data_IF_443770433906
#
_entry.id   IF_443770433906
#
_cell.length_a   1.000
_cell.length_b   1.000
_cell.length_c   1.000
_cell.angle_alpha   90.00
_cell.angle_beta   90.00
_cell.angle_gamma   90.00
#
_symmetry.space_group_name_H-M   'P 1'
#
loop_
_entity.id
_entity.type
_entity.pdbx_description
1 polymer ?
#
# COMPACT_ATOMS: atom_id res chain seq x y z
N UNK A 1 27.51 -26.87 -33.55
CA UNK A 1 26.30 -25.72 -33.73
C UNK A 1 25.21 -24.88 -32.75
N UNK A 2 24.89 -26.47 -32.22
CA UNK A 2 23.85 -26.71 -31.16
C UNK A 2 24.01 -25.56 -29.75
N UNK A 3 25.12 -25.63 -29.17
CA UNK A 3 25.25 -25.28 -27.93
C UNK A 3 25.46 -23.53 -27.84
N UNK A 4 25.57 -22.99 -28.97
CA UNK A 4 26.32 -21.46 -29.09
C UNK A 4 24.41 -21.00 -28.90
N UNK A 5 23.41 -21.07 -29.43
CA UNK A 5 22.07 -20.61 -29.33
C UNK A 5 21.71 -20.58 -28.33
N UNK A 6 21.93 -21.75 -27.07
CA UNK A 6 21.20 -21.02 -25.68
C UNK A 6 22.10 -20.83 -24.82
N UNK A 7 23.27 -20.44 -25.35
CA UNK A 7 24.00 -19.26 -24.18
C UNK A 7 24.01 -17.57 -24.59
N UNK A 8 23.40 -17.44 -25.90
CA UNK A 8 22.71 -16.48 -26.58
C UNK A 8 21.46 -16.09 -25.52
N UNK A 9 20.53 -17.12 -25.86
CA UNK A 9 19.53 -16.77 -25.46
C UNK A 9 19.47 -16.69 -23.84
N UNK A 10 20.61 -17.21 -22.76
CA UNK A 10 20.45 -17.32 -21.28
C UNK A 10 21.12 -15.85 -21.24
N UNK A 11 21.99 -15.32 -21.99
CA UNK A 11 22.66 -13.71 -21.89
C UNK A 11 21.82 -12.78 -21.64
N UNK A 12 20.74 -12.71 -23.20
CA UNK A 12 19.84 -12.09 -23.11
C UNK A 12 18.85 -12.16 -21.58
N UNK A 13 18.52 -13.30 -21.58
CA UNK A 13 17.45 -13.12 -20.27
C UNK A 13 18.29 -12.54 -19.59
N UNK A 14 19.49 -12.46 -18.97
CA UNK A 14 20.46 -12.16 -17.72
C UNK A 14 20.86 -10.61 -18.14
N UNK A 15 20.62 -10.18 -18.76
CA UNK A 15 21.00 -8.69 -19.12
C UNK A 15 19.79 -8.05 -19.13
N UNK A 16 18.53 -8.74 -19.75
CA UNK A 16 17.10 -7.66 -19.32
C UNK A 16 16.85 -8.24 -17.58
N UNK A 17 17.09 -8.92 -17.33
CA UNK A 17 17.03 -9.07 -15.41
C UNK A 17 17.73 -7.87 -14.31
N UNK A 18 19.23 -8.04 -15.22
CA UNK A 18 20.20 -6.71 -14.60
C UNK A 18 19.80 -5.23 -14.83
N UNK A 19 19.26 -5.26 -16.32
CA UNK A 19 18.66 -3.97 -16.89
C UNK A 19 17.23 -3.02 -15.90
N UNK A 20 16.19 -4.33 -15.44
CA UNK A 20 15.01 -3.97 -14.79
C UNK A 20 15.60 -3.85 -13.59
N UNK A 21 16.83 -4.50 -12.43
CA UNK A 21 17.27 -4.43 -11.61
C UNK A 21 17.81 -3.23 -11.02
N UNK A 22 18.58 -2.54 -12.16
CA UNK A 22 19.47 -1.06 -11.83
C UNK A 22 18.27 -0.37 -12.27
N UNK A 23 17.24 -0.20 -12.83
CA UNK A 23 16.19 0.91 -12.76
C UNK A 23 15.34 0.99 -11.54
N UNK A 24 14.94 -0.59 -10.80
CA UNK A 24 14.55 -0.27 -9.96
C UNK A 24 14.77 0.67 -8.76
N UNK A 25 16.31 -0.12 -8.56
CA UNK A 25 17.55 0.65 -7.03
C UNK A 25 16.68 2.16 -7.44
N UNK A 26 17.34 2.97 -8.71
CA UNK A 26 17.87 4.15 -9.11
C UNK A 26 16.09 4.91 -8.18
N UNK A 27 14.87 4.35 -8.83
CA UNK A 27 13.86 4.86 -8.17
C UNK A 27 12.94 4.76 -6.93
N UNK A 28 13.35 3.78 -6.07
CA UNK A 28 13.41 3.51 -4.79
C UNK A 28 14.06 4.07 -4.49
N UNK A 29 15.59 4.81 -4.67
CA UNK A 29 16.39 5.19 -3.90
C UNK A 29 15.85 6.48 -3.84
N UNK A 30 15.03 7.05 -4.29
CA UNK A 30 14.21 8.84 -4.67
C UNK A 30 13.34 8.20 -3.34
N UNK A 31 12.56 7.14 -2.55
CA UNK A 31 11.83 6.84 -1.83
C UNK A 31 12.80 7.09 -0.02
N UNK A 32 12.43 8.25 0.65
CA UNK A 32 13.78 9.03 1.32
C UNK A 32 12.93 9.27 2.95
N UNK A 33 13.67 8.29 4.02
CA UNK A 33 12.86 8.87 5.51
C UNK A 33 13.00 10.24 6.15
N UNK A 34 13.64 10.81 5.12
CA UNK A 34 12.99 12.58 5.60
C UNK A 34 11.95 13.39 4.68
N UNK A 35 11.93 13.06 3.31
CA UNK A 35 10.19 13.18 2.50
C UNK A 35 9.07 12.19 3.54
N UNK A 36 9.11 10.97 3.91
CA UNK A 36 8.21 10.31 4.65
C UNK A 36 8.24 10.93 5.88
N UNK A 37 9.06 11.50 6.83
CA UNK A 37 8.61 12.57 7.51
C UNK A 37 7.89 13.91 7.58
N UNK A 38 8.63 14.56 6.25
CA UNK A 38 7.90 15.93 6.04
C UNK A 38 6.30 15.75 5.52
N UNK A 39 5.75 14.67 5.32
CA UNK A 39 5.04 14.29 4.37
C UNK A 39 3.75 13.61 5.95
N UNK A 40 4.56 13.25 6.68
CA UNK A 40 3.83 12.60 8.08
C UNK A 40 3.56 13.58 8.87
N UNK A 41 4.51 14.55 9.08
CA UNK A 41 4.28 15.69 10.06
C UNK A 41 3.18 16.26 9.45
N UNK A 42 2.75 16.61 8.18
CA UNK A 42 1.94 17.35 7.71
C UNK A 42 0.76 16.61 8.00
N UNK A 43 0.77 15.54 7.37
CA UNK A 43 -0.78 14.41 7.25
C UNK A 43 -1.32 14.03 8.63
N UNK A 44 -0.78 13.60 9.98
CA UNK A 44 -0.77 13.60 10.68
C UNK A 44 -0.83 14.45 12.31
N UNK A 45 -0.74 15.72 11.48
CA UNK A 45 -1.20 17.34 12.39
C UNK A 45 -2.65 17.57 12.99
N UNK A 46 -2.55 18.18 14.15
CA UNK A 46 -4.28 18.61 14.65
C UNK A 46 -4.66 19.32 13.63
N UNK A 47 -3.82 20.05 12.15
CA UNK A 47 -4.64 20.47 11.14
C UNK A 47 -5.59 19.51 10.66
N UNK A 48 -5.88 18.13 10.81
CA UNK A 48 -6.38 16.90 9.72
C UNK A 48 -7.68 16.49 11.07
N UNK A 49 -7.22 16.96 12.24
CA UNK A 49 -8.40 16.39 13.64
C UNK A 49 -8.73 14.71 13.00
N UNK A 50 -7.48 14.52 13.34
CA UNK A 50 -7.52 12.83 13.43
C UNK A 50 -8.62 12.25 11.91
N UNK A 51 -8.40 12.50 11.41
CA UNK A 51 -9.15 12.46 10.40
C UNK A 51 -10.44 11.64 10.23
N UNK A 52 -11.52 11.66 11.38
CA UNK A 52 -12.67 11.01 11.63
C UNK A 52 -13.33 10.69 10.46
N UNK A 53 -14.03 9.76 9.95
CA UNK A 53 -14.41 9.49 8.73
C UNK A 53 -16.01 10.27 8.41
N UNK A 54 -15.64 11.15 7.57
CA UNK A 54 -17.14 11.86 6.98
C UNK A 54 -16.95 13.17 7.54
N UNK A 55 -15.79 13.43 8.76
CA UNK A 55 -15.52 14.65 9.08
C UNK A 55 -14.73 15.84 8.23
N UNK A 56 -14.72 16.77 8.91
CA UNK A 56 -14.06 17.79 7.90
C UNK A 56 -12.30 17.74 8.31
N UNK A 57 -11.84 16.73 9.23
CA UNK A 57 -10.99 16.29 9.15
C UNK A 57 -10.31 15.55 8.29
N UNK A 58 -11.20 14.32 7.37
CA UNK A 58 -10.96 13.20 6.98
C UNK A 58 -10.91 14.45 5.15
N UNK A 59 -11.97 15.32 5.06
CA UNK A 59 -11.79 16.22 3.88
C UNK A 59 -11.16 16.87 3.11
N UNK A 60 -10.03 17.53 4.39
CA UNK A 60 -8.93 17.97 4.55
C UNK A 60 -8.03 17.12 4.03
N UNK A 61 -7.81 15.62 4.65
CA UNK A 61 -7.14 14.36 3.92
C UNK A 61 -7.19 14.12 2.53
N UNK A 62 -8.68 13.89 2.53
CA UNK A 62 -8.58 13.65 0.94
C UNK A 62 -8.51 14.90 0.02
N UNK A 63 -8.59 16.00 0.18
CA UNK A 63 -8.11 17.57 -0.31
C UNK A 63 -6.59 17.22 -0.37
N UNK A 64 -5.60 17.26 0.85
CA UNK A 64 -4.40 17.00 0.46
C UNK A 64 -3.83 15.87 -0.34
N UNK A 65 -4.36 14.45 -0.64
CA UNK A 65 -3.78 13.70 -1.52
C UNK A 65 -4.13 13.51 -2.67
N UNK A 66 -5.68 14.39 -3.18
CA UNK A 66 -6.15 14.72 -4.35
C UNK A 66 -4.78 16.07 -4.60
N UNK A 67 -4.62 16.95 -3.93
CA UNK A 67 -3.53 17.81 -4.14
C UNK A 67 -1.97 17.46 -4.52
N UNK A 68 -1.54 16.30 -3.55
CA UNK A 68 -0.56 15.97 -3.86
C UNK A 68 -0.23 15.08 -5.01
N UNK A 69 -1.35 14.21 -5.41
CA UNK A 69 -1.35 13.95 -6.79
C UNK A 69 -1.22 14.28 -7.90
N UNK A 70 -1.74 15.21 -7.74
CA UNK A 70 -2.22 16.48 -8.84
C UNK A 70 -0.81 17.34 -9.26
N UNK A 71 -0.03 17.92 -8.03
CA UNK A 71 1.35 18.49 -8.12
C UNK A 71 2.18 17.55 -8.78
N UNK A 72 2.11 16.09 -8.36
CA UNK A 72 3.03 15.18 -9.29
C UNK A 72 2.73 14.67 -10.53
N UNK A 73 1.67 15.27 -11.47
CA UNK A 73 0.94 14.65 -12.63
C UNK A 73 0.44 13.40 -12.23
N UNK A 74 0.28 12.82 -11.50
CA UNK A 74 -0.50 11.66 -11.36
C UNK A 74 -1.80 11.93 -11.93
N UNK A 75 -2.56 11.01 -12.74
CA UNK A 75 -4.04 11.39 -13.17
C UNK A 75 -4.81 10.35 -12.31
N UNK A 76 -6.45 10.97 -11.80
CA UNK A 76 -7.45 10.44 -11.17
C UNK A 76 -7.63 8.84 -11.66
N UNK A 77 -7.71 8.39 -11.23
CA UNK A 77 -8.41 6.96 -11.22
C UNK A 77 -10.28 6.96 -12.42
N UNK A 78 -10.06 6.21 -13.12
CA UNK A 78 -11.32 6.66 -14.24
C UNK A 78 -12.43 6.33 -13.36
N UNK A 79 -13.96 6.99 -13.80
CA UNK A 79 -14.63 7.26 -13.30
C UNK A 79 -14.63 7.70 -11.46
N UNK A 80 -13.67 8.45 -11.26
CA UNK A 80 -13.41 9.28 -10.45
C UNK A 80 -14.06 10.60 -10.65
N UNK A 81 -14.31 11.32 -9.19
CA UNK A 81 -14.79 12.59 -9.76
C UNK A 81 -13.07 13.60 -9.01
N UNK A 82 -12.69 13.76 -9.87
CA UNK A 82 -11.90 14.82 -9.57
C UNK A 82 -10.59 14.00 -8.59
N UNK A 83 -10.51 12.61 -8.10
CA UNK A 83 -9.84 11.40 -7.80
C UNK A 83 -10.67 11.12 -6.57
N UNK A 84 -11.96 11.89 -6.26
CA UNK A 84 -12.58 11.18 -5.39
C UNK A 84 -13.47 10.00 -5.84
N UNK A 85 -13.77 8.94 -5.32
CA UNK A 85 -14.98 7.48 -5.43
C UNK A 85 -16.22 7.85 -4.20
N UNK A 86 -16.98 9.00 -4.56
CA UNK A 86 -17.65 9.38 -3.19
C UNK A 86 -19.42 8.21 -3.11
N UNK A 87 -19.41 7.86 -1.76
CA UNK A 87 -20.30 7.32 -0.85
C UNK A 87 -21.07 7.58 -0.14
N UNK A 88 -22.04 7.35 0.49
CA UNK A 88 -22.84 6.75 1.34
C UNK A 88 -22.31 5.93 2.27
N UNK A 89 -21.90 6.33 3.04
CA UNK A 89 -22.36 4.98 4.44
C UNK A 89 -23.26 5.05 5.77
N UNK A 90 -23.57 3.83 6.05
CA UNK A 90 -24.16 3.97 7.30
C UNK A 90 -23.36 3.36 8.62
N UNK A 91 -23.34 4.16 9.61
CA UNK A 91 -22.49 4.52 10.54
C UNK A 91 -22.77 4.89 11.61
N UNK A 92 -23.23 3.81 12.79
CA UNK A 92 -24.23 3.88 13.62
C UNK A 92 -25.78 4.07 13.62
N UNK A 93 -26.27 3.78 12.73
CA UNK A 93 -27.68 4.18 12.04
C UNK A 93 -27.55 5.45 10.94
N UNK A 94 -26.69 6.36 10.93
CA UNK A 94 -26.21 7.61 10.44
C UNK A 94 -25.65 7.58 9.32
N UNK A 95 -26.76 7.92 7.97
CA UNK A 95 -25.81 8.43 6.43
C UNK A 95 -24.93 9.17 6.76
N UNK A 96 -23.40 9.07 6.22
CA UNK A 96 -22.47 9.10 6.78
C UNK A 96 -21.73 9.76 4.84
N UNK A 97 -21.73 10.95 4.11
CA UNK A 97 -20.98 11.26 3.11
C UNK A 97 -19.44 11.38 3.16
N UNK A 98 -18.53 10.04 2.47
CA UNK A 98 -17.53 10.23 2.32
C UNK A 98 -16.83 9.85 1.27
N UNK A 99 -15.54 9.67 1.13
CA UNK A 99 -15.13 9.10 -0.56
C UNK A 99 -13.98 8.68 -0.41
N UNK A 100 -13.51 7.65 -0.87
CA UNK A 100 -12.23 6.61 -1.23
C UNK A 100 -11.20 8.02 -2.36
N UNK A 101 -10.04 8.04 -2.32
CA UNK A 101 -9.22 8.37 -2.99
C UNK A 101 -8.40 7.94 -3.82
N UNK A 102 -8.58 8.31 -5.13
CA UNK A 102 -7.68 6.73 -6.53
C UNK A 102 -7.29 7.86 -7.38
N UNK A 103 -6.11 7.87 -7.88
CA UNK A 103 -4.98 7.85 -8.50
C UNK A 103 -4.56 6.76 -9.11
N UNK A 104 -4.16 7.08 -10.59
CA UNK A 104 -3.33 5.69 -11.56
C UNK A 104 -1.81 6.09 -12.58
N UNK A 105 -1.20 5.42 -12.59
CA UNK A 105 -0.51 5.39 -13.67
C UNK A 105 -0.35 4.22 -14.30
N UNK A 106 -0.52 4.92 -15.63
CA UNK A 106 -1.54 3.87 -17.04
C UNK A 106 -0.15 2.97 -17.19
N UNK A 107 -0.17 1.96 -17.02
CA UNK A 107 0.62 0.94 -17.78
C UNK A 107 0.75 1.14 -19.27
N UNK A 108 1.86 0.37 -19.96
CA UNK A 108 2.45 0.58 -21.38
C UNK A 108 1.88 -0.71 -21.84
N UNK A 109 2.13 -1.48 -21.84
CA UNK A 109 1.95 -2.81 -22.52
C UNK A 109 0.80 -3.61 -21.91
N UNK A 110 0.10 -3.55 -20.66
CA UNK A 110 -1.05 -4.33 -20.57
C UNK A 110 -1.93 -3.23 -19.34
N UNK A 111 -2.32 -1.97 -19.78
CA UNK A 111 -3.13 -0.89 -19.56
C UNK A 111 -4.72 -1.51 -18.87
N UNK A 112 -5.29 -2.63 -19.35
CA UNK A 112 -6.20 -2.78 -18.64
C UNK A 112 -5.54 -4.52 -17.56
N UNK A 113 -4.96 -4.06 -17.02
CA UNK A 113 -4.07 -5.10 -16.01
C UNK A 113 -3.55 -4.35 -14.70
N UNK A 114 -4.24 -4.55 -13.51
CA UNK A 114 -3.84 -3.76 -12.41
C UNK A 114 -3.54 -4.30 -11.51
N UNK A 115 -2.48 -3.53 -10.63
CA UNK A 115 -1.74 -3.40 -9.63
C UNK A 115 -2.63 -2.96 -8.49
N UNK A 116 -2.84 -3.36 -7.63
CA UNK A 116 -3.46 -1.76 -6.41
C UNK A 116 -2.58 -2.04 -5.65
N UNK A 117 -2.40 -0.77 -4.87
CA UNK A 117 -1.30 -0.30 -3.75
C UNK A 117 -2.12 0.78 -2.65
N UNK A 118 -2.82 -0.10 -2.09
CA UNK A 118 -3.75 0.55 -1.08
C UNK A 118 -3.06 0.86 0.39
N UNK A 119 -3.94 1.43 1.29
CA UNK A 119 -3.80 2.47 2.86
C UNK A 119 -5.02 2.90 3.03
N UNK A 120 -5.43 2.90 4.22
CA UNK A 120 -6.61 3.89 4.69
C UNK A 120 -5.98 5.05 5.20
N UNK A 121 -7.17 6.58 5.00
CA UNK A 121 -6.83 7.67 5.15
C UNK A 121 -7.27 8.11 5.95
N UNK A 122 -8.70 7.33 6.61
CA UNK A 122 -9.22 8.23 8.06
C UNK A 122 -8.52 7.39 9.34
N UNK A 123 -8.77 8.02 10.36
CA UNK A 123 -8.47 7.41 11.63
C UNK A 123 -9.85 7.80 12.52
N UNK A 124 -9.39 7.87 14.23
CA UNK A 124 -10.83 8.24 15.01
C UNK A 124 -11.17 9.29 15.26
N UNK A 125 -10.46 10.47 14.45
CA UNK A 125 -11.12 11.62 14.28
C UNK A 125 -10.59 12.35 15.95
N UNK A 126 -11.46 13.34 16.61
CA UNK A 126 -11.44 13.90 18.03
C UNK A 126 -12.15 13.24 19.38
N UNK A 127 -11.84 13.08 20.51
CA UNK A 127 -12.69 12.46 21.60
C UNK A 127 -13.47 14.16 21.75
N UNK A 128 -14.63 13.59 23.09
CA UNK A 128 -15.34 14.60 23.59
C UNK A 128 -14.67 15.50 24.07
N UNK A 129 -13.35 15.98 24.74
CA UNK A 129 -12.67 16.64 25.05
C UNK A 129 -11.59 17.28 24.09
N UNK A 130 -11.84 17.23 23.04
CA UNK A 130 -11.22 17.75 21.97
C UNK A 130 -9.62 17.52 21.88
N UNK A 131 -9.33 16.46 22.33
CA UNK A 131 -8.77 15.64 21.88
C UNK A 131 -8.23 15.05 20.54
N UNK A 132 -6.83 15.45 19.83
CA UNK A 132 -6.65 15.09 18.48
C UNK A 132 -6.30 13.43 18.46
N UNK A 133 -7.14 12.54 17.63
CA UNK A 133 -5.98 10.85 17.54
C UNK A 133 -5.47 11.31 16.23
N UNK A 134 -4.24 12.02 16.13
CA UNK A 134 -2.90 11.94 14.99
C UNK A 134 -3.23 11.03 14.17
N UNK A 135 -2.92 9.41 14.75
CA UNK A 135 -3.05 7.88 14.15
C UNK A 135 -1.55 8.53 12.92
N UNK A 136 -0.53 8.63 13.00
CA UNK A 136 0.35 8.68 12.57
C UNK A 136 0.87 7.71 11.92
N UNK A 137 1.06 6.59 12.67
CA UNK A 137 1.68 5.31 12.15
C UNK A 137 -0.20 4.62 11.61
N UNK A 138 -0.77 4.64 12.36
CA UNK A 138 -2.31 4.38 11.96
C UNK A 138 -3.45 5.28 10.94
N UNK A 139 -3.61 5.33 10.04
CA UNK A 139 -2.41 5.10 9.02
C UNK A 139 -1.89 5.67 8.40
N UNK A 140 -1.59 6.98 8.99
CA UNK A 140 -0.51 7.79 8.51
C UNK A 140 0.72 7.66 7.97
N UNK A 141 1.37 6.17 8.49
CA UNK A 141 2.43 5.84 7.84
C UNK A 141 2.11 5.03 6.59
N UNK A 142 1.02 4.02 6.38
CA UNK A 142 0.68 3.38 4.88
C UNK A 142 0.55 4.39 4.00
N UNK A 143 -0.11 5.60 4.55
CA UNK A 143 -0.48 6.61 3.53
C UNK A 143 -0.03 7.63 2.76
N UNK A 144 1.35 7.72 3.75
CA UNK A 144 2.55 8.80 2.83
C UNK A 144 3.58 7.65 2.30
N UNK A 145 3.55 6.03 3.05
CA UNK A 145 4.47 5.43 2.19
C UNK A 145 3.16 5.35 0.72
N UNK A 146 2.49 4.90 0.60
CA UNK A 146 1.51 5.27 -0.95
C UNK A 146 2.16 6.41 -1.91
N UNK A 147 2.25 7.35 -1.14
CA UNK A 147 2.34 8.55 -2.30
C UNK A 147 4.00 8.53 -2.60
N UNK A 148 4.70 8.51 -1.33
CA UNK A 148 6.36 8.19 -1.88
C UNK A 148 6.72 7.37 -3.17
N UNK A 149 6.00 5.88 -3.02
CA UNK A 149 5.74 5.33 -4.08
C UNK A 149 5.18 5.35 -5.41
N UNK A 150 4.07 6.15 -5.21
CA UNK A 150 3.53 6.52 -6.45
C UNK A 150 4.58 7.76 -7.16
N UNK A 151 5.03 8.81 -6.43
CA UNK A 151 5.92 9.17 -7.09
C UNK A 151 7.28 8.88 -7.75
N UNK A 152 7.47 8.05 -6.84
CA UNK A 152 8.74 7.24 -7.70
C UNK A 152 8.74 6.54 -9.14
N UNK A 153 7.23 5.74 -9.33
CA UNK A 153 6.46 5.33 -10.16
C UNK A 153 6.20 6.13 -11.29
N UNK A 154 5.77 7.89 -11.11
CA UNK A 154 5.45 8.67 -11.96
C UNK A 154 6.83 8.93 -12.52
N UNK A 155 8.07 9.04 -11.53
CA UNK A 155 9.29 9.39 -11.82
C UNK A 155 9.72 8.71 -13.21
N UNK A 156 9.69 7.16 -12.75
CA UNK A 156 9.84 6.27 -13.64
C UNK A 156 9.22 6.32 -15.13
N UNK A 157 7.98 6.90 -15.14
CA UNK A 157 7.04 6.97 -15.88
C UNK A 157 7.53 7.87 -16.83
N UNK A 158 7.64 8.87 -16.81
CA UNK A 158 8.89 10.28 -16.50
C UNK A 158 9.62 10.03 -17.52
N UNK A 159 10.55 9.22 -17.31
CA UNK A 159 12.07 8.30 -17.93
C UNK A 159 11.49 7.73 -18.91
N UNK A 160 10.50 7.30 -19.39
CA UNK A 160 10.08 6.22 -20.21
C UNK A 160 10.60 4.94 -19.57
N UNK A 161 10.71 4.93 -18.06
CA UNK A 161 10.73 3.30 -17.74
C UNK A 161 9.47 2.59 -17.04
N UNK A 162 8.36 3.64 -17.02
CA UNK A 162 6.91 3.06 -16.15
C UNK A 162 6.39 1.77 -16.49
N UNK A 163 5.47 1.57 -15.69
CA UNK A 163 4.51 0.32 -15.50
C UNK A 163 4.54 -0.54 -17.02
N UNK A 164 4.78 -1.43 -17.21
CA UNK A 164 3.96 -2.34 -18.28
C UNK A 164 2.60 -2.13 -18.03
N UNK A 165 1.88 -2.80 -16.58
CA UNK A 165 0.59 -3.12 -15.83
C UNK A 165 0.05 -2.00 -15.55
N UNK A 166 -1.18 -1.15 -15.37
CA UNK A 166 -1.80 0.02 -14.55
C UNK A 166 -1.18 -0.09 -13.25
N UNK A 167 -0.80 1.08 -11.94
CA UNK A 167 -1.01 1.10 -10.77
C UNK A 167 -2.05 1.73 -10.48
N UNK A 168 -3.32 1.40 -9.65
CA UNK A 168 -4.05 1.93 -9.07
C UNK A 168 -3.35 2.47 -6.91
N UNK A 169 -3.74 3.30 -6.79
CA UNK A 169 -3.36 4.17 -5.37
C UNK A 169 -4.84 3.91 -5.01
N UNK A 170 -4.86 3.78 -4.40
CA UNK A 170 -6.62 4.31 -3.01
C UNK A 170 -6.22 4.47 -1.70
N UNK A 171 -6.85 5.02 -1.23
CA UNK A 171 -6.85 5.51 -0.30
C UNK A 171 -8.50 5.26 0.02
N UNK A 172 -8.13 4.46 1.39
CA UNK A 172 -9.74 4.08 1.42
C UNK A 172 -10.50 5.02 2.93
N UNK A 173 -11.81 5.14 2.80
CA UNK A 173 -12.35 5.50 3.87
C UNK A 173 -13.30 4.52 4.54
N UNK A 174 -13.52 4.75 6.24
CA UNK A 174 -14.04 3.94 6.91
C UNK A 174 -13.78 2.91 7.07
N UNK A 175 -12.41 2.53 6.88
CA UNK A 175 -11.59 1.32 7.65
C UNK A 175 -11.90 1.51 9.07
N UNK A 176 -11.93 2.12 10.21
CA UNK A 176 -11.87 2.64 11.30
C UNK A 176 -13.29 2.01 11.56
N UNK A 177 -14.72 2.11 10.77
CA UNK A 177 -15.74 1.82 10.64
C UNK A 177 -16.19 0.01 10.41
N UNK A 178 -15.16 -0.46 10.21
CA UNK A 178 -15.27 -1.47 9.83
C UNK A 178 -14.69 -2.22 7.94
N UNK A 179 -13.92 -1.48 7.89
CA UNK A 179 -13.35 -1.46 5.94
C UNK A 179 -14.26 -1.19 4.94
N UNK A 180 -15.22 -0.15 5.57
CA UNK A 180 -16.44 0.44 4.95
C UNK A 180 -16.12 0.91 3.10
N UNK A 181 -14.72 1.41 3.15
CA UNK A 181 -14.16 2.08 2.37
C UNK A 181 -14.06 1.35 0.91
N UNK A 182 -13.46 -0.36 1.17
CA UNK A 182 -12.65 -1.11 0.37
C UNK A 182 -13.98 -2.23 0.06
N UNK A 183 -14.80 -2.20 0.89
CA UNK A 183 -15.90 -2.91 0.54
C UNK A 183 -16.81 -2.00 -0.15
N UNK A 184 -17.34 -0.90 -0.45
CA UNK A 184 -17.64 -0.38 -1.22
C UNK A 184 -16.91 -0.52 -2.45
N UNK A 185 -15.71 -0.02 -2.93
CA UNK A 185 -14.70 -0.44 -3.62
C UNK A 185 -14.76 -2.04 -4.45
N UNK A 186 -15.22 -2.65 -3.88
CA UNK A 186 -14.99 -4.09 -4.13
C UNK A 186 -16.22 -4.23 -4.83
N UNK A 187 -17.11 -3.65 -4.26
CA UNK A 187 -18.71 -4.11 -4.70
C UNK A 187 -19.27 -2.79 -5.52
N UNK A 188 -18.59 -1.74 -5.97
CA UNK A 188 -18.19 -0.63 -7.25
C UNK A 188 -17.00 -0.36 -7.48
N UNK A 189 -16.50 -1.55 -8.65
CA UNK A 189 -14.76 -1.12 -8.91
C UNK A 189 -15.05 0.05 -9.65
N UNK A 190 -13.70 0.70 -9.57
CA UNK A 190 -13.51 1.75 -10.47
C UNK A 190 -12.83 1.16 -11.97
N UNK A 191 -12.49 -0.41 -11.44
CA UNK A 191 -11.78 -1.03 -12.78
C UNK A 191 -12.06 -2.46 -12.51
N UNK A 192 -11.99 -3.39 -13.41
CA UNK A 192 -12.96 -4.54 -13.40
C UNK A 192 -12.01 -5.85 -12.23
N UNK A 193 -12.76 -6.12 -11.31
CA UNK A 193 -12.14 -7.11 -10.39
C UNK A 193 -11.21 -7.98 -11.20
N UNK A 194 -11.65 -9.05 -11.54
CA UNK A 194 -11.25 -9.99 -12.58
C UNK A 194 -9.60 -9.68 -13.37
N UNK A 195 -9.70 -8.34 -13.64
CA UNK A 195 -8.40 -7.19 -14.09
C UNK A 195 -7.32 -7.44 -13.32
N UNK A 196 -7.67 -7.56 -11.84
CA UNK A 196 -6.43 -6.73 -10.42
C UNK A 196 -6.08 -7.79 -10.66
N UNK A 197 -4.57 -7.51 -10.39
CA UNK A 197 -3.64 -8.76 -10.21
C UNK A 197 -3.00 -9.11 -8.90
N UNK A 198 -2.99 -8.84 -7.92
CA UNK A 198 -2.92 -8.18 -6.58
C UNK A 198 -3.12 -6.89 -5.77
N UNK A 199 -3.39 -6.74 -4.57
CA UNK A 199 -3.81 -6.13 -4.23
C UNK A 199 -2.56 -5.66 -2.90
N UNK A 200 -1.58 -4.39 -2.60
CA UNK A 200 -0.45 -4.62 -1.74
C UNK A 200 -1.14 -3.57 -0.79
N UNK A 201 -1.22 -4.09 0.14
CA UNK A 201 -2.46 -3.29 1.57
C UNK A 201 -0.92 -2.65 2.68
N UNK A 202 -0.98 -1.47 2.73
CA UNK A 202 -0.16 -1.05 3.49
C UNK A 202 -0.97 -0.15 5.05
N UNK A 203 -0.78 -1.21 6.00
CA UNK A 203 -1.22 -0.45 7.57
C UNK A 203 -0.53 -0.41 8.83
N UNK A 204 -0.40 0.51 9.31
CA UNK A 204 0.88 0.34 10.30
C UNK A 204 2.21 0.21 10.15
N UNK A 205 3.13 0.96 9.19
CA UNK A 205 4.36 0.50 8.83
C UNK A 205 5.51 1.16 9.27
N UNK A 206 5.09 2.23 10.42
CA UNK A 206 6.23 3.16 11.17
C UNK A 206 6.88 2.63 12.34
N UNK A 207 6.22 1.51 13.19
CA UNK A 207 6.27 1.30 14.37
C UNK A 207 7.00 0.04 14.14
N UNK A 208 7.34 -0.16 15.94
CA UNK A 208 7.99 -1.80 15.98
C UNK A 208 6.69 -2.25 17.14
N UNK A 209 6.83 -3.50 16.81
CA UNK A 209 5.82 -4.40 18.05
C UNK A 209 6.70 -5.13 18.77
N UNK A 210 6.00 -3.97 20.21
CA UNK A 210 7.20 -4.84 21.32
C UNK A 210 6.90 -5.59 22.00
N UNK A 211 5.94 -6.50 21.36
CA UNK A 211 6.00 -7.75 21.76
C UNK A 211 6.46 -8.93 21.26
N UNK A 212 7.52 -8.51 20.27
CA UNK A 212 8.33 -9.37 19.40
C UNK A 212 9.28 -9.87 20.33
N UNK A 213 9.84 -10.86 20.14
CA UNK A 213 10.98 -11.74 20.97
C UNK A 213 12.32 -11.39 19.94
N UNK A 214 12.33 -10.44 19.65
CA UNK A 214 13.43 -9.58 18.77
C UNK A 214 13.96 -8.20 18.97
N UNK A 215 14.47 -7.65 19.28
CA UNK A 215 15.21 -6.39 19.36
C UNK A 215 15.53 -5.94 17.99
N UNK A 216 15.46 -6.44 16.55
CA UNK A 216 15.44 -6.06 15.38
C UNK A 216 14.70 -5.21 14.62
N UNK A 217 14.41 -3.78 14.33
CA UNK A 217 13.34 -3.02 13.88
C UNK A 217 13.18 -3.28 12.19
N UNK A 218 14.17 -3.93 11.91
CA UNK A 218 14.30 -4.30 10.40
C UNK A 218 13.57 -5.43 10.12
N UNK A 219 12.17 -5.50 10.28
CA UNK A 219 11.50 -7.02 9.74
C UNK A 219 9.98 -5.91 9.57
N UNK A 220 8.99 -6.93 8.95
CA UNK A 220 8.06 -6.40 8.81
C UNK A 220 7.21 -8.04 8.57
N UNK A 221 5.58 -8.01 9.08
CA UNK A 221 4.67 -8.78 8.76
C UNK A 221 4.23 -8.96 7.21
N UNK A 222 4.14 -9.78 6.79
CA UNK A 222 3.21 -10.03 5.50
C UNK A 222 2.21 -11.14 5.94
N UNK A 223 0.97 -10.62 5.90
CA UNK A 223 -0.18 -11.24 6.33
C UNK A 223 -1.35 -11.42 4.39
N UNK A 224 -1.56 -12.68 4.66
CA UNK A 224 -2.03 -13.38 3.28
C UNK A 224 -1.20 -13.35 1.63
N UNK A 225 0.20 -13.47 2.48
CA UNK A 225 0.53 -13.16 0.90
C UNK A 225 0.57 -14.87 0.21
N UNK A 226 0.84 -15.56 0.63
CA UNK A 226 0.52 -17.18 0.37
C UNK A 226 -0.60 -17.89 0.65
N UNK A 227 -2.15 -17.28 0.69
CA UNK A 227 -2.90 -17.56 0.86
C UNK A 227 -4.15 -17.74 -0.39
N UNK A 228 -3.50 -17.14 -1.17
CA UNK A 228 -4.37 -17.26 -2.56
C UNK A 228 -3.13 -17.40 -3.82
N UNK A 229 -1.80 -16.89 -3.42
CA UNK A 229 -0.95 -16.88 -4.76
C UNK A 229 0.57 -16.94 -4.00
N UNK A 230 1.15 -18.46 -4.63
CA UNK A 230 2.50 -18.41 -3.85
C UNK A 230 3.28 -18.02 -5.10
N UNK A 231 2.82 -17.30 -6.07
CA UNK A 231 4.13 -16.68 -7.23
C UNK A 231 3.85 -15.10 -6.32
N UNK A 232 2.72 -14.60 -5.69
CA UNK A 232 2.78 -13.19 -5.29
C UNK A 232 3.72 -13.31 -3.57
N UNK A 233 3.65 -14.45 -2.94
CA UNK A 233 4.51 -14.58 -1.75
C UNK A 233 6.16 -14.50 -2.21
N UNK A 234 6.20 -15.83 -3.16
CA UNK A 234 7.61 -15.81 -3.74
C UNK A 234 8.02 -14.90 -3.97
N UNK A 235 7.92 -13.64 -5.09
CA UNK A 235 8.09 -12.46 -5.41
C UNK A 235 8.27 -11.48 -4.62
N UNK A 236 7.51 -11.40 -3.50
CA UNK A 236 8.03 -10.52 -1.97
C UNK A 236 8.98 -10.85 -1.15
N UNK A 237 9.23 -12.02 -1.33
CA UNK A 237 10.62 -12.82 -1.01
C UNK A 237 12.06 -12.70 -1.92
N UNK A 238 11.47 -13.06 -3.09
CA UNK A 238 12.38 -12.63 -3.81
C UNK A 238 13.39 -11.23 -3.92
N UNK A 239 12.49 -10.20 -3.68
CA UNK A 239 12.21 -9.17 -3.91
C UNK A 239 13.18 -8.27 -2.58
N UNK A 240 12.46 -8.81 -1.22
CA UNK A 240 13.23 -8.29 0.06
C UNK A 240 14.80 -9.31 -0.09
N UNK A 241 14.85 -10.04 -0.27
CA UNK A 241 16.48 -11.04 -0.25
C UNK A 241 17.48 -10.15 -0.88
N UNK A 242 16.70 -9.33 -2.66
CA UNK A 242 17.53 -9.16 -3.29
C UNK A 242 17.81 -6.77 -2.77
N UNK A 243 17.18 -6.70 -2.31
CA UNK A 243 17.10 -5.15 -2.35
C UNK A 243 16.65 -4.92 -0.63
N UNK A 244 16.14 -5.31 -0.12
CA UNK A 244 15.61 -4.72 1.06
C UNK A 244 15.84 -5.42 2.45
N UNK A 245 15.93 -6.36 2.73
CA UNK A 245 16.75 -7.95 3.39
C UNK A 245 16.53 -7.39 5.17
N UNK A 246 15.06 -7.30 5.03
CA UNK A 246 14.41 -6.88 6.08
C UNK A 246 13.83 -8.43 6.61
N UNK A 247 13.67 -8.73 7.94
CA UNK A 247 13.34 -9.83 8.35
C UNK A 247 11.68 -10.45 8.19
N UNK A 248 11.41 -11.12 7.10
CA UNK A 248 10.14 -11.30 6.52
C UNK A 248 9.21 -12.13 7.78
N UNK A 249 8.02 -11.97 8.75
CA UNK A 249 7.30 -12.29 9.65
C UNK A 249 6.54 -12.85 9.07
N UNK A 250 5.81 -14.11 9.43
CA UNK A 250 4.80 -14.40 9.12
C UNK A 250 3.75 -15.43 10.20
N UNK A 251 4.30 -15.01 11.79
CA UNK A 251 3.71 -14.75 12.91
C UNK A 251 1.87 -14.79 12.74
N UNK A 252 1.45 -13.80 11.98
CA UNK A 252 0.31 -13.69 12.10
C UNK A 252 -0.63 -13.85 11.01
N UNK A 253 0.22 -14.25 9.74
CA UNK A 253 -0.34 -14.90 8.41
C UNK A 253 -1.12 -16.64 8.75
N UNK A 254 -1.07 -16.66 10.33
CA UNK A 254 -1.10 -18.18 10.48
C UNK A 254 -2.96 -18.38 10.71
N UNK A 255 -3.65 -19.22 10.35
CA UNK A 255 -4.88 -19.56 10.39
C UNK A 255 -5.73 -19.10 11.77
N UNK A 256 -4.72 -19.32 12.80
CA UNK A 256 -5.04 -19.89 14.00
C UNK A 256 -4.93 -18.37 14.97
N UNK A 257 -4.20 -17.34 14.12
CA UNK A 257 -4.09 -15.90 14.82
C UNK A 257 -4.97 -15.87 15.64
N UNK A 258 -4.33 -15.73 17.16
CA UNK A 258 -5.89 -15.52 18.22
C UNK A 258 -6.35 -13.70 17.58
N UNK A 259 -5.28 -12.64 16.97
CA UNK A 259 -5.38 -11.33 16.85
C UNK A 259 -6.50 -11.28 15.54
N UNK A 260 -6.35 -12.49 14.81
CA UNK A 260 -7.05 -12.42 13.58
C UNK A 260 -6.63 -11.50 12.35
N UNK A 261 -5.27 -10.75 12.27
CA UNK A 261 -4.83 -9.67 11.29
C UNK A 261 -5.54 -9.81 10.35
N UNK A 262 -5.15 -10.79 9.53
CA UNK A 262 -5.74 -11.23 8.29
C UNK A 262 -7.25 -10.53 8.01
N UNK A 263 -8.21 -10.37 8.89
CA UNK A 263 -9.61 -10.04 8.48
C UNK A 263 -10.14 -8.83 8.92
N UNK A 264 -8.62 -8.01 9.31
CA UNK A 264 -8.77 -6.42 10.09
C UNK A 264 -8.32 -5.36 9.28
N UNK A 265 -7.81 -5.57 8.11
CA UNK A 265 -7.72 -4.34 7.22
C UNK A 265 -8.15 -4.74 6.15
N UNK A 266 -8.54 -3.51 4.66
CA UNK A 266 -8.27 -3.14 3.73
C UNK A 266 -8.60 -4.27 2.78
N UNK A 267 -7.12 -5.26 2.37
CA UNK A 267 -6.72 -6.03 1.94
C UNK A 267 -8.05 -7.54 2.02
N UNK A 268 -8.45 -7.59 2.82
CA UNK A 268 -9.39 -8.75 2.99
C UNK A 268 -10.82 -8.47 2.25
N UNK A 269 -10.65 -7.36 1.75
CA UNK A 269 -12.38 -7.26 0.86
C UNK A 269 -11.93 -7.78 -0.55
N UNK A 270 -10.83 -7.37 -0.51
CA UNK A 270 -10.17 -8.15 -2.23
C UNK A 270 -9.62 -9.50 -2.39
N UNK A 271 -9.65 -10.08 -1.30
CA UNK A 271 -8.79 -11.52 -0.79
C UNK A 271 -10.84 -12.42 -0.91
N UNK A 272 -11.33 -11.52 -0.03
CA UNK A 272 -12.67 -12.32 -0.24
C UNK A 272 -13.50 -12.22 -1.84
N UNK A 273 -12.77 -11.80 -2.86
CA UNK A 273 -13.23 -11.49 -4.37
C UNK A 273 -12.07 -12.53 -5.16
N UNK A 274 -11.09 -13.24 -4.04
CA UNK A 274 -9.95 -14.43 -4.50
C UNK A 274 -9.06 -13.23 -5.36
N UNK A 275 -8.31 -12.01 -4.92
CA UNK A 275 -7.63 -11.21 -5.73
C UNK A 275 -6.48 -11.65 -4.64
N UNK A 276 -5.44 -11.91 -4.82
CA UNK A 276 -3.93 -12.45 -4.40
C UNK A 276 -3.65 -10.85 -3.72
N UNK A 277 -3.63 -10.85 -2.29
CA UNK A 277 -3.38 -9.53 -1.50
C UNK A 277 -1.48 -9.83 -0.38
N UNK A 278 -1.34 -8.81 0.34
CA UNK A 278 -0.45 -8.74 0.64
C UNK A 278 -0.52 -7.51 1.95
N UNK A 279 -1.25 -8.22 3.08
CA UNK A 279 -0.96 -6.29 4.08
C UNK A 279 0.41 -6.56 5.19
N UNK A 280 0.97 -5.77 4.39
CA UNK A 280 1.91 -5.01 4.85
C UNK A 280 1.80 -4.72 6.55
N UNK A 281 2.49 -5.09 7.17
CA UNK A 281 2.11 -4.53 8.81
C UNK A 281 3.25 -4.50 9.86
N UNK A 282 3.52 -3.51 10.67
CA UNK A 282 4.43 -4.01 11.64
C UNK A 282 4.04 -4.32 13.06
N UNK A 283 2.73 -4.41 13.23
CA UNK A 283 2.40 -4.39 14.71
C UNK A 283 1.81 -3.73 15.68
N UNK A 284 0.95 -4.07 16.27
CA UNK A 284 0.21 -2.97 17.33
C UNK A 284 1.51 -2.65 18.22
N UNK A 285 1.38 -0.96 18.77
CA UNK A 285 2.21 -0.92 19.92
C UNK A 285 1.37 -0.16 20.93
N UNK A 286 2.06 0.57 21.87
CA UNK A 286 1.46 0.96 23.42
C UNK A 286 0.44 2.22 22.70
N UNK A 287 1.46 3.43 21.38
CA UNK A 287 0.13 4.16 21.21
C UNK A 287 -1.05 3.89 20.45
N UNK A 288 -1.03 2.65 19.69
CA UNK A 288 -2.08 2.10 18.84
C UNK A 288 -3.69 2.69 19.44
N UNK A 289 -4.23 3.40 18.73
CA UNK A 289 -5.73 3.88 19.18
C UNK A 289 -5.44 5.03 19.97
N UNK A 290 -4.53 5.47 20.46
CA UNK A 290 -4.32 6.82 21.54
C UNK A 290 -4.31 8.35 20.47
N UNK A 291 -4.52 9.04 21.64
CA UNK A 291 -3.85 10.09 21.30
C UNK A 291 -1.97 10.47 21.04
N UNK A 292 -1.62 9.37 21.68
CA UNK A 292 -0.02 9.37 21.25
C UNK A 292 0.28 9.07 20.58
N UNK A 293 -0.30 8.70 19.41
CA UNK A 293 0.14 8.04 18.35
C UNK A 293 0.57 9.07 17.02
N UNK A 294 2.26 9.58 17.52
CA UNK A 294 2.35 11.14 16.69
C UNK A 294 3.59 10.58 16.26
N UNK A 295 3.72 11.85 15.36
CA UNK A 295 4.72 11.46 14.08
C UNK A 295 6.08 11.89 14.54
N UNK A 296 6.33 12.20 15.61
CA UNK A 296 8.05 12.14 15.96
C UNK A 296 8.37 10.60 17.03
N UNK A 297 7.08 9.68 17.01
CA UNK A 297 7.52 8.32 17.43
C UNK A 297 7.76 7.54 16.15
N UNK A 298 7.64 7.86 15.16
CA UNK A 298 7.81 6.80 13.49
C UNK A 298 9.45 6.70 14.11
N UNK A 299 9.84 5.35 13.48
CA UNK A 299 11.21 4.88 13.06
C UNK A 299 11.38 5.22 11.61
N UNK A 300 11.18 6.41 10.98
CA UNK A 300 11.81 7.13 9.54
C UNK A 300 12.68 5.96 8.86
N UNK A 301 14.14 5.88 9.17
CA UNK A 301 14.87 4.62 8.45
C UNK A 301 14.36 3.05 8.37
N UNK A 302 13.52 3.09 9.28
CA UNK A 302 12.38 1.89 9.09
C UNK A 302 11.72 1.91 8.35
N UNK A 303 10.64 2.76 8.37
CA UNK A 303 9.72 3.15 7.26
C UNK A 303 9.98 2.76 5.85
N UNK A 304 11.08 3.94 5.53
CA UNK A 304 11.76 4.02 4.50
C UNK A 304 11.94 2.79 3.70
N UNK A 305 12.88 1.82 4.81
CA UNK A 305 13.41 0.01 3.85
C UNK A 305 11.91 -0.56 3.68
N UNK A 306 10.76 -0.54 4.53
CA UNK A 306 9.78 -1.32 4.30
C UNK A 306 9.05 -0.53 3.39
N UNK A 307 8.95 0.86 2.79
CA UNK A 307 7.96 1.33 1.64
C UNK A 307 8.81 0.72 0.30
N UNK A 308 9.87 0.76 0.19
CA UNK A 308 10.89 0.55 -0.56
C UNK A 308 10.69 -1.02 -0.92
N UNK A 309 10.84 -1.16 -0.11
CA UNK A 309 10.52 -3.33 -0.06
C UNK A 309 8.86 -3.43 -0.95
N UNK A 310 7.83 -2.69 -0.37
CA UNK A 310 6.64 -2.60 -1.12
C UNK A 310 6.67 -2.25 -2.63
N UNK A 311 7.32 -1.19 -2.63
CA UNK A 311 7.66 -0.76 -4.14
C UNK A 311 8.57 -1.74 -5.09
N UNK A 312 9.60 -2.33 -4.89
CA UNK A 312 10.01 -3.35 -5.30
C UNK A 312 9.22 -4.74 -6.02
N UNK A 313 8.50 -4.92 -4.48
CA UNK A 313 7.10 -6.23 -5.25
C UNK A 313 5.99 -5.50 -6.12
N UNK A 314 6.04 -4.08 -6.04
CA UNK A 314 4.79 -3.81 -7.15
C UNK A 314 5.50 -3.70 -8.33
N UNK A 315 6.92 -2.96 -8.49
CA UNK A 315 7.69 -2.85 -9.82
C UNK A 315 8.02 -4.06 -10.59
N UNK A 316 7.91 -5.38 -9.56
CA UNK A 316 8.07 -6.79 -10.34
C UNK A 316 6.49 -7.19 -10.88
N UNK A 317 5.40 -6.76 -10.18
CA UNK A 317 4.45 -7.60 -10.45
C UNK A 317 3.78 -6.76 -11.40
N UNK A 318 4.12 -5.27 -12.04
CA UNK A 318 3.74 -3.94 -12.48
C UNK A 318 4.55 -4.51 -14.55
N UNK A 319 5.88 -4.95 -14.05
CA UNK A 319 6.41 -5.41 -15.06
C UNK A 319 6.98 -6.97 -15.89
N UNK A 320 6.84 -7.27 -14.82
CA UNK A 320 7.03 -8.68 -15.25
C UNK A 320 6.10 -9.34 -16.54
N UNK A 321 6.12 -10.15 -17.56
CA UNK A 321 5.54 -10.73 -18.38
C UNK A 321 4.15 -11.36 -18.12
N UNK A 322 4.19 -12.23 -17.36
CA UNK A 322 3.60 -13.49 -16.93
C UNK A 322 2.59 -12.59 -15.74
N UNK A 323 1.15 -12.84 -15.28
CA UNK A 323 0.88 -13.05 -14.31
C UNK A 323 0.73 -13.84 -13.12
N UNK A 324 0.47 -13.43 -12.10
CA UNK A 324 1.01 -14.66 -11.04
C UNK A 324 -0.44 -15.73 -10.98
N UNK A 325 0.10 -16.62 -10.53
CA UNK A 325 -1.30 -17.96 -10.73
C UNK A 325 -2.29 -17.70 -9.72
N UNK A 326 -3.36 -17.83 -9.62
CA UNK A 326 -4.38 -17.97 -8.69
C UNK A 326 -4.17 -19.89 -8.24
N UNK A 327 -3.69 -19.97 -7.66
CA UNK A 327 -3.22 -21.48 -7.04
C UNK A 327 -3.07 -21.73 -5.67
N UNK A 328 -4.23 -20.97 -5.08
CA UNK A 328 -4.58 -21.48 -3.55
C UNK A 328 -6.12 -21.17 -3.80
N UNK A 329 -7.05 -22.03 -2.80
CA UNK A 329 -8.63 -21.71 -2.74
C UNK A 329 -8.81 -21.51 -1.24
N UNK A 330 -9.44 -20.56 -0.76
CA UNK A 330 -9.99 -20.48 0.12
C UNK A 330 -10.77 -21.58 0.78
#
# INVERSE_FOLDING_TARGET
MRNFFLIFILCQFWCNSQKLASDSNYYSDTITGKELMELLYVYSSDYFKGRGTGELGQKRACDFLRDYYKSNNIYPAKGTKNYFQPMELLINKKKVKTENVAAVIKGSHFPNEYVILSAHLDHLGTNDNGDVYNGADDDGSGTVALLEIAEAFKLAFDNGKGPKRSLIFLHFTGEEKGLLGSKFYTENPLYPLPSTIADLNIDMIGRINPKRNSNNPNYIYLIGSDKISMDLHNISEEMNEKYTQLELDYTYNKDDDPNRFYYRSDHYNFAKNNIPVIFYFSGTHEDYHKISDTADKILYSTLEKRTRLIFHTAWELANRGEKIKIDLKW
#
